data_IF_976019402703
#
_entry.id   IF_976019402703
#
_cell.length_a   1.000
_cell.length_b   1.000
_cell.length_c   1.000
_cell.angle_alpha   90.00
_cell.angle_beta   90.00
_cell.angle_gamma   90.00
#
_symmetry.space_group_name_H-M   'P 1'
#
loop_
_entity.id
_entity.type
_entity.pdbx_description
1 polymer ?
#
# COMPACT_ATOMS: atom_id res chain seq x y z
N UNK A 1 16.63 -0.74 16.52
CA UNK A 1 16.92 -1.25 15.68
C UNK A 1 15.85 -1.70 14.68
N UNK A 2 15.44 -0.43 13.72
CA UNK A 2 14.11 -0.43 12.93
C UNK A 2 14.19 -1.91 12.01
N UNK A 3 13.13 -2.74 12.28
CA UNK A 3 13.14 -4.00 11.77
C UNK A 3 12.89 -4.27 10.33
N UNK A 4 12.82 -4.91 9.50
CA UNK A 4 12.97 -5.11 7.94
C UNK A 4 12.11 -5.96 7.95
N UNK A 5 11.26 -5.77 6.64
CA UNK A 5 9.87 -6.61 6.16
C UNK A 5 10.30 -7.88 6.06
N UNK A 6 12.00 -8.17 5.61
CA UNK A 6 12.38 -9.54 5.09
C UNK A 6 11.57 -9.79 4.27
N UNK A 7 11.10 -9.61 3.18
CA UNK A 7 10.45 -9.92 1.78
C UNK A 7 10.83 -11.18 1.15
N UNK A 8 10.31 -11.77 0.48
CA UNK A 8 10.92 -12.68 -0.91
C UNK A 8 10.39 -12.02 -2.02
N UNK A 9 11.51 -13.18 -2.57
CA UNK A 9 11.65 -12.67 -4.25
C UNK A 9 10.06 -12.82 -4.99
N UNK A 10 9.45 -11.97 -5.10
CA UNK A 10 8.25 -12.22 -6.35
C UNK A 10 8.51 -12.62 -6.99
N UNK A 11 7.53 -14.08 -7.47
CA UNK A 11 7.62 -14.67 -8.64
C UNK A 11 7.11 -13.89 -9.65
N UNK A 12 8.04 -14.27 -11.18
CA UNK A 12 7.68 -13.65 -12.20
C UNK A 12 7.90 -12.28 -12.71
N UNK A 13 7.65 -12.01 -13.90
CA UNK A 13 7.84 -10.54 -14.22
C UNK A 13 6.78 -9.57 -13.61
N UNK A 14 7.69 -8.61 -13.40
CA UNK A 14 6.36 -6.79 -13.04
C UNK A 14 5.21 -7.04 -13.90
N UNK A 15 4.09 -5.90 -13.59
CA UNK A 15 3.06 -5.91 -14.44
C UNK A 15 3.64 -4.99 -14.58
N UNK A 16 2.34 -3.99 -16.08
CA UNK A 16 2.65 -2.97 -16.71
C UNK A 16 1.76 -2.19 -15.76
N UNK A 17 2.35 -0.65 -15.53
CA UNK A 17 1.85 0.68 -14.58
C UNK A 17 1.73 1.46 -15.81
N UNK A 18 1.03 2.29 -15.56
CA UNK A 18 0.78 3.84 -16.60
C UNK A 18 2.27 4.70 -15.98
N UNK A 19 2.35 5.72 -16.56
CA UNK A 19 3.65 6.28 -16.38
C UNK A 19 2.97 7.91 -16.37
N UNK A 20 2.31 8.17 -15.10
CA UNK A 20 2.31 9.67 -14.64
C UNK A 20 1.07 9.66 -13.90
N UNK A 21 0.30 11.00 -13.73
CA UNK A 21 -0.51 10.47 -12.73
C UNK A 21 -2.26 10.89 -13.44
N UNK A 22 -3.28 9.60 -12.97
CA UNK A 22 -2.70 8.65 -11.94
C UNK A 22 -2.30 7.28 -12.35
N UNK A 23 -1.08 6.95 -11.57
CA UNK A 23 -0.26 5.92 -11.66
C UNK A 23 -1.11 4.54 -10.96
N UNK A 24 -0.95 3.83 -11.62
CA UNK A 24 -2.05 2.68 -11.87
C UNK A 24 -1.61 1.21 -13.00
N UNK A 25 -1.99 0.53 -11.50
CA UNK A 25 -1.69 -1.11 -12.40
C UNK A 25 -2.40 -1.72 -13.73
N UNK A 26 -2.33 -1.63 -14.39
CA UNK A 26 -2.58 -2.39 -16.07
C UNK A 26 -2.66 -3.90 -16.00
N UNK A 27 -1.64 -4.52 -15.52
CA UNK A 27 -2.06 -5.92 -15.91
C UNK A 27 -1.49 -6.84 -14.59
N UNK A 28 -2.05 -8.24 -14.89
CA UNK A 28 -1.79 -8.80 -13.29
C UNK A 28 -2.40 -8.81 -12.27
N UNK A 29 -3.33 -8.22 -12.69
CA UNK A 29 -4.69 -8.20 -11.50
C UNK A 29 -4.98 -9.33 -10.94
N UNK A 30 -5.28 -9.39 -9.34
CA UNK A 30 -5.98 -10.45 -8.75
C UNK A 30 -7.39 -10.83 -9.30
N UNK A 31 -7.82 -12.26 -8.93
CA UNK A 31 -9.24 -12.51 -8.91
C UNK A 31 -9.80 -11.41 -7.56
N UNK A 32 -10.98 -11.15 -7.97
CA UNK A 32 -11.93 -9.97 -7.09
C UNK A 32 -11.63 -10.73 -5.90
N UNK A 33 -12.13 -11.82 -5.32
CA UNK A 33 -12.48 -12.46 -4.25
C UNK A 33 -10.93 -12.22 -3.19
N UNK A 34 -9.73 -12.43 -3.70
CA UNK A 34 -8.39 -12.18 -3.22
C UNK A 34 -8.07 -10.82 -3.17
N UNK A 35 -8.77 -10.15 -3.55
CA UNK A 35 -8.53 -8.47 -3.46
C UNK A 35 -9.82 -7.86 -2.53
N UNK A 36 -10.88 -8.82 -2.56
CA UNK A 36 -11.67 -8.25 -1.26
C UNK A 36 -11.53 -8.73 -0.08
N UNK A 37 -10.78 -10.05 0.09
CA UNK A 37 -10.49 -10.55 1.34
C UNK A 37 -8.74 -9.25 1.87
N UNK A 38 -8.16 -8.62 0.66
CA UNK A 38 -7.46 -8.22 1.25
C UNK A 38 -8.05 -6.53 1.68
N UNK A 39 -9.08 -6.25 1.36
CA UNK A 39 -9.91 -4.81 1.23
C UNK A 39 -10.11 -5.29 3.20
N UNK A 40 -11.16 -6.44 3.35
CA UNK A 40 -11.45 -6.47 4.18
C UNK A 40 -10.44 -7.14 5.22
N UNK A 41 -9.66 -7.10 5.44
CA UNK A 41 -8.43 -7.38 6.44
C UNK A 41 -7.95 -5.82 6.45
N UNK A 42 -7.77 -5.16 5.73
CA UNK A 42 -7.35 -3.97 5.99
C UNK A 42 -8.16 -2.74 6.40
N UNK A 43 -9.11 -2.96 6.36
CA UNK A 43 -10.30 -1.63 6.70
C UNK A 43 -10.58 -2.22 8.08
N UNK A 44 -10.41 -3.44 8.59
CA UNK A 44 -10.63 -4.41 9.67
C UNK A 44 -9.85 -3.75 10.88
N UNK A 45 -8.55 -3.09 10.40
CA UNK A 45 -7.66 -2.80 11.40
C UNK A 45 -8.05 -1.85 12.36
N UNK A 46 -7.57 -2.21 13.91
CA UNK A 46 -7.80 -1.19 14.74
C UNK A 46 -7.69 0.11 14.40
N UNK A 47 -8.81 1.46 14.42
CA UNK A 47 -8.46 2.48 14.24
C UNK A 47 -8.32 3.03 12.83
N UNK A 48 -8.74 2.41 11.74
CA UNK A 48 -8.65 2.54 10.17
C UNK A 48 -9.65 2.77 10.03
N UNK A 49 -10.47 4.17 9.71
CA UNK A 49 -11.51 4.06 8.85
C UNK A 49 -11.47 4.10 7.64
N UNK A 50 -12.60 3.63 6.86
CA UNK A 50 -12.64 3.22 5.59
C UNK A 50 -13.15 4.12 4.81
N UNK A 51 -12.36 5.20 4.20
CA UNK A 51 -13.26 6.08 3.69
C UNK A 51 -12.38 6.75 2.04
N UNK A 52 -13.64 7.41 1.30
CA UNK A 52 -13.33 7.71 0.16
C UNK A 52 -11.48 8.63 0.10
N UNK A 53 -10.64 7.84 -0.76
CA UNK A 53 -9.47 8.72 -0.68
C UNK A 53 -9.25 10.11 -1.10
N UNK A 54 -8.78 10.56 -0.94
CA UNK A 54 -8.23 12.52 -1.31
C UNK A 54 -7.19 12.21 -2.18
N UNK A 55 -6.28 11.37 -2.71
CA UNK A 55 -5.25 11.33 -3.17
C UNK A 55 -5.25 10.80 -4.22
N UNK A 56 -6.45 10.08 -4.77
CA UNK A 56 -6.44 8.93 -5.80
C UNK A 56 -8.04 8.99 -6.66
N UNK A 57 -7.70 8.14 -7.91
CA UNK A 57 -9.35 7.99 -8.48
C UNK A 57 -10.53 7.85 -8.16
N UNK A 58 -11.72 8.61 -8.54
CA UNK A 58 -12.99 8.00 -8.39
C UNK A 58 -13.09 6.71 -7.91
N UNK A 59 -13.56 6.44 -6.71
CA UNK A 59 -13.75 5.35 -6.35
C UNK A 59 -12.79 4.56 -5.74
N UNK A 60 -11.50 5.01 -5.41
CA UNK A 60 -10.51 4.43 -4.44
C UNK A 60 -10.86 4.68 -3.01
N UNK A 61 -10.59 3.69 -1.85
CA UNK A 61 -10.89 3.84 -1.00
C UNK A 61 -9.58 3.63 -0.12
N UNK A 62 -9.89 4.51 0.99
CA UNK A 62 -8.43 4.83 1.87
C UNK A 62 -8.54 4.14 2.95
N UNK A 63 -7.38 3.73 3.98
CA UNK A 63 -6.95 3.70 5.32
C UNK A 63 -6.65 4.80 5.91
N UNK A 64 -8.09 5.31 6.73
CA UNK A 64 -7.84 7.01 7.11
C UNK A 64 -7.37 6.58 8.78
N UNK A 65 -6.39 6.80 9.44
CA UNK A 65 -6.29 6.87 10.72
C UNK A 65 -7.71 7.97 11.49
N UNK A 66 -8.27 7.27 12.38
CA UNK A 66 -9.33 7.82 13.33
C UNK A 66 -8.57 8.94 13.89
N UNK A 67 -9.61 10.11 13.92
CA UNK A 67 -9.50 11.34 14.53
C UNK A 67 -8.32 11.42 16.09
N UNK A 68 -9.09 10.71 16.75
CA UNK A 68 -7.86 10.68 18.34
C UNK A 68 -7.25 9.37 18.14
N UNK A 69 -6.55 9.06 17.27
CA UNK A 69 -5.52 7.72 17.18
C UNK A 69 -4.17 9.07 17.48
N UNK A 70 -3.40 8.75 18.50
CA UNK A 70 -1.75 9.12 18.53
C UNK A 70 -1.38 8.43 17.09
N UNK A 71 -0.74 9.41 16.47
CA UNK A 71 -0.31 8.46 15.31
C UNK A 71 0.93 9.35 14.72
N UNK A 72 2.28 8.89 13.82
CA UNK A 72 2.99 9.23 13.15
C UNK A 72 2.80 9.84 12.12
N UNK A 73 2.93 11.32 12.40
CA UNK A 73 2.44 11.73 10.77
C UNK A 73 2.93 11.68 9.83
N UNK A 74 4.81 11.41 9.57
CA UNK A 74 4.99 10.73 8.78
C UNK A 74 5.19 9.70 7.68
N UNK A 75 3.69 8.88 8.49
CA UNK A 75 3.17 7.71 7.36
C UNK A 75 1.85 8.28 6.89
N UNK A 76 1.99 9.63 6.77
CA UNK A 76 0.45 9.99 6.29
C UNK A 76 0.24 10.95 4.71
N UNK A 77 -0.06 10.42 3.75
CA UNK A 77 0.21 10.87 2.30
C UNK A 77 -0.70 12.04 1.95
N UNK A 78 -1.90 11.96 2.41
CA UNK A 78 -2.81 13.11 2.68
C UNK A 78 -3.71 13.21 3.84
N UNK A 79 -4.21 14.40 4.94
CA UNK A 79 -4.69 14.38 5.37
C UNK A 79 -4.27 12.78 6.86
N UNK A 80 -5.11 12.43 6.98
CA UNK A 80 -4.68 11.10 8.23
C UNK A 80 -4.38 10.07 7.45
N UNK A 81 -4.70 9.49 5.70
CA UNK A 81 -4.49 8.59 5.03
C UNK A 81 -3.47 8.12 5.01
N UNK A 82 -2.94 6.89 5.62
CA UNK A 82 -1.39 6.33 5.48
C UNK A 82 -1.68 4.98 3.93
N UNK A 83 -2.99 4.58 3.28
CA UNK A 83 -2.82 4.12 1.71
C UNK A 83 -4.15 4.42 1.35
N UNK A 84 -4.24 3.88 0.39
CA UNK A 84 -5.71 3.71 -0.51
C UNK A 84 -5.50 2.55 -1.67
N UNK A 85 -6.39 1.90 -1.92
CA UNK A 85 -6.46 0.71 -2.64
C UNK A 85 -7.30 1.07 -4.00
N UNK A 86 -7.06 0.73 -5.36
CA UNK A 86 -7.35 1.01 -6.58
C UNK A 86 -8.84 0.22 -6.80
N UNK A 87 -10.12 1.16 -7.32
CA UNK A 87 -10.91 0.14 -7.83
C UNK A 87 -10.78 -0.20 -8.70
N UNK A 88 -11.76 -0.67 -9.54
CA UNK A 88 -11.82 -1.30 -11.01
C UNK A 88 -11.29 -0.03 -12.30
N UNK A 89 -10.57 0.27 -13.13
CA UNK A 89 -10.02 -1.13 -13.54
C UNK A 89 -8.93 -1.93 -13.09
N UNK A 90 -8.07 -0.98 -12.26
CA UNK A 90 -6.90 -1.50 -12.19
C UNK A 90 -7.26 -2.40 -11.12
N UNK A 91 -7.90 -2.40 -9.94
CA UNK A 91 -8.78 -3.64 -8.97
C UNK A 91 -7.71 -4.17 -8.22
N UNK A 92 -7.37 -3.50 -7.34
CA UNK A 92 -6.05 -3.85 -5.75
C UNK A 92 -4.59 -3.36 -5.79
N UNK A 93 -4.31 -2.99 -6.95
CA UNK A 93 -3.09 -1.93 -6.96
C UNK A 93 -3.47 -1.17 -5.68
N UNK A 94 -2.58 -0.70 -4.71
CA UNK A 94 -2.47 0.37 -3.78
C UNK A 94 -1.31 1.63 -3.81
N UNK A 95 -1.17 2.71 -3.51
CA UNK A 95 -0.72 3.43 -3.11
C UNK A 95 -0.25 3.10 -1.46
N UNK A 96 1.16 3.49 -0.71
CA UNK A 96 1.53 3.04 0.71
C UNK A 96 2.33 3.73 1.02
N UNK A 97 2.43 4.56 2.39
CA UNK A 97 3.04 5.24 3.14
C UNK A 97 4.12 4.06 3.98
N UNK A 98 5.67 3.97 3.50
CA UNK A 98 6.48 2.99 4.19
C UNK A 98 7.53 3.67 4.98
N UNK A 99 8.13 3.41 5.78
CA UNK A 99 9.69 3.76 6.32
C UNK A 99 10.69 3.52 4.98
N UNK A 100 11.81 4.25 4.36
CA UNK A 100 12.67 4.44 3.64
C UNK A 100 13.59 3.19 3.25
N UNK A 101 13.55 2.33 3.21
CA UNK A 101 14.04 1.44 3.98
C UNK A 101 13.32 0.06 3.86
N UNK A 102 12.28 0.19 3.94
CA UNK A 102 10.94 -1.01 3.66
C UNK A 102 10.54 -0.01 2.39
N UNK A 103 10.16 0.40 2.21
CA UNK A 103 10.18 1.06 0.42
C UNK A 103 10.75 0.16 -0.23
N UNK A 104 12.52 0.88 0.28
CA UNK A 104 13.31 0.27 -0.70
C UNK A 104 13.25 -1.40 -1.24
N UNK A 105 13.16 -2.08 -0.08
CA UNK A 105 12.60 -3.60 -0.07
C UNK A 105 12.03 -3.30 -0.99
N UNK A 106 10.28 -3.58 -0.93
CA UNK A 106 9.12 -3.42 -1.36
C UNK A 106 9.44 -3.48 -2.77
N UNK A 107 10.28 -2.45 -3.79
CA UNK A 107 10.38 -1.90 -5.18
C UNK A 107 11.45 -3.28 -5.27
N UNK A 108 13.24 -3.51 -4.81
CA UNK A 108 13.61 -4.69 -4.90
C UNK A 108 12.95 -5.71 -4.87
N UNK A 109 12.28 -6.07 -4.11
CA UNK A 109 12.04 -7.57 -3.99
C UNK A 109 10.58 -7.83 -4.90
N UNK A 110 10.88 -6.74 -5.79
CA UNK A 110 9.38 -6.68 -6.67
C UNK A 110 8.15 -6.70 -6.80
N UNK A 111 8.26 -5.97 -5.12
CA UNK A 111 6.29 -6.42 -4.86
C UNK A 111 5.51 -4.89 -5.20
N UNK A 112 6.27 -3.92 -5.96
CA UNK A 112 6.22 -2.74 -6.22
C UNK A 112 6.79 -2.01 -6.75
N UNK A 113 6.82 -0.30 -7.21
CA UNK A 113 7.21 0.27 -7.58
C UNK A 113 6.71 1.63 -7.29
N UNK A 114 7.99 2.30 -6.87
CA UNK A 114 8.47 4.03 -6.52
C UNK A 114 6.99 4.51 -7.42
N UNK A 115 6.37 5.36 -6.21
CA UNK A 115 4.83 6.29 -6.74
C UNK A 115 5.65 7.66 -8.06
N UNK A 116 5.51 7.40 -8.87
CA UNK A 116 5.29 9.13 -10.05
C UNK A 116 6.50 9.92 -9.50
N UNK A 117 5.13 10.64 -8.34
CA UNK A 117 5.84 11.66 -7.38
C UNK A 117 7.45 11.50 -6.62
N UNK A 118 7.44 10.19 -6.27
CA UNK A 118 9.05 9.98 -5.90
C UNK A 118 9.96 9.54 -6.99
N UNK A 119 9.88 9.27 -7.95
CA UNK A 119 10.77 9.60 -9.63
C UNK A 119 10.55 10.87 -9.75
N UNK A 120 10.14 11.33 -9.63
CA UNK A 120 10.16 12.68 -10.28
C UNK A 120 10.66 13.90 -8.87
N UNK A 121 11.09 12.96 -8.10
CA UNK A 121 12.00 13.71 -7.13
C UNK A 121 10.37 14.99 -6.44
N UNK A 122 9.36 14.93 -6.27
CA UNK A 122 8.42 15.57 -5.38
C UNK A 122 8.00 15.01 -4.15
N UNK A 123 8.18 13.92 -3.91
CA UNK A 123 8.10 13.12 -2.39
C UNK A 123 9.11 12.21 -2.01
N UNK A 124 9.65 12.20 -0.87
CA UNK A 124 10.75 11.48 -0.47
C UNK A 124 10.50 10.15 -0.74
N UNK A 125 11.56 9.03 -1.16
CA UNK A 125 11.79 7.77 -0.59
C UNK A 125 10.39 7.41 0.44
N UNK A 126 9.49 6.25 0.06
CA UNK A 126 8.76 5.98 1.22
C UNK A 126 7.47 6.02 0.27
N UNK A 127 7.10 6.43 -0.88
CA UNK A 127 5.46 6.55 -1.09
C UNK A 127 5.85 5.58 -2.50
N UNK A 128 4.70 4.03 -2.23
CA UNK A 128 5.18 2.85 -3.24
C UNK A 128 4.15 2.72 -3.48
N UNK A 129 3.79 2.44 -4.89
CA UNK A 129 2.80 1.41 -5.37
C UNK A 129 2.64 0.09 -5.60
N UNK A 130 2.54 -0.89 -4.22
CA UNK A 130 2.26 -2.08 -4.35
C UNK A 130 1.26 -2.66 -5.03
N UNK A 131 1.56 -4.01 -6.06
CA UNK A 131 0.40 -4.65 -6.70
C UNK A 131 0.01 -5.00 -5.65
N UNK A 132 -1.31 -5.44 -7.07
CA UNK A 132 -2.62 -5.86 -6.66
C UNK A 132 -2.20 -7.63 -6.49
N UNK A 133 -2.56 -8.29 -5.06
CA UNK A 133 -1.97 -9.67 -5.01
C UNK A 133 -2.95 -10.51 -6.29
N UNK A 134 -2.14 -11.41 -6.58
CA UNK A 134 -2.61 -12.40 -7.65
C UNK A 134 -3.41 -14.06 -7.31
N UNK A 135 -3.33 -14.26 -6.07
CA UNK A 135 -3.26 -15.13 -5.24
C UNK A 135 -3.25 -14.86 -3.54
N UNK A 136 -3.45 -16.55 -2.94
CA UNK A 136 -3.23 -16.21 -1.59
C UNK A 136 -1.56 -15.98 -1.30
N UNK A 137 -0.95 -16.20 -1.50
CA UNK A 137 0.62 -15.94 -1.77
C UNK A 137 0.63 -14.66 -1.39
N UNK A 138 0.45 -14.06 -2.65
CA UNK A 138 0.87 -12.71 -2.92
C UNK A 138 -0.18 -11.73 -1.82
N UNK A 139 -1.28 -12.54 -1.50
CA UNK A 139 -1.94 -11.99 -0.49
C UNK A 139 -1.53 -11.62 1.08
N UNK A 140 -1.13 -12.89 1.09
CA UNK A 140 -0.09 -13.05 2.70
C UNK A 140 0.68 -12.10 2.51
N UNK A 141 1.59 -11.67 1.54
CA UNK A 141 3.02 -10.88 1.40
C UNK A 141 2.31 -9.46 1.65
N UNK A 142 1.38 -8.95 0.52
CA UNK A 142 0.42 -7.91 0.63
C UNK A 142 0.18 -7.13 1.70
N UNK A 143 -0.53 -8.11 2.29
CA UNK A 143 -0.92 -8.03 4.14
C UNK A 143 0.48 -7.31 4.89
N UNK A 144 1.75 -8.34 4.65
CA UNK A 144 2.73 -7.65 5.58
C UNK A 144 3.21 -6.37 5.63
N UNK A 145 3.30 -5.82 4.12
CA UNK A 145 4.02 -4.59 3.19
C UNK A 145 2.47 -3.28 3.77
N UNK A 146 0.99 -3.59 4.00
CA UNK A 146 -0.15 -2.56 4.41
C UNK A 146 0.36 -2.92 5.92
N UNK A 147 0.10 -3.62 6.58
CA UNK A 147 0.50 -3.94 8.24
C UNK A 147 1.53 -3.27 8.46
N UNK A 148 2.43 -2.99 7.84
CA UNK A 148 3.99 -2.23 8.17
C UNK A 148 3.70 -0.85 7.50
N UNK A 149 2.83 -0.30 7.37
CA UNK A 149 2.62 0.87 6.79
C UNK A 149 1.48 1.02 8.03
N UNK A 150 0.39 0.41 8.64
CA UNK A 150 -0.29 0.93 9.77
C UNK A 150 0.80 1.04 10.67
N UNK A 151 1.78 -0.28 10.97
CA UNK A 151 2.74 -0.18 12.26
C UNK A 151 3.18 1.29 11.99
N UNK A 152 3.63 1.90 11.00
CA UNK A 152 4.70 2.82 10.71
C UNK A 152 3.67 3.96 11.52
N UNK A 153 2.02 4.16 10.65
CA UNK A 153 1.40 5.17 11.55
C UNK A 153 1.24 5.17 13.02
N UNK A 154 1.33 4.19 13.52
CA UNK A 154 0.49 3.78 15.22
C UNK A 154 1.37 3.52 16.00
N UNK A 155 2.61 3.07 15.39
CA UNK A 155 3.95 3.18 15.94
C UNK A 155 3.72 2.06 17.23
N UNK A 156 2.53 0.98 17.07
CA UNK A 156 2.11 -0.24 17.58
C UNK A 156 2.50 -1.74 15.94
N UNK A 157 3.11 -2.63 16.55
CA UNK A 157 3.21 -3.84 15.77
C UNK A 157 1.48 -4.45 15.78
N UNK A 158 1.19 -4.93 14.51
CA UNK A 158 0.29 -5.84 14.56
C UNK A 158 0.85 -7.35 14.89
N UNK A 159 0.36 -7.79 16.36
CA UNK A 159 0.83 -8.98 16.80
C UNK A 159 0.47 -10.31 15.49
N UNK A 160 1.01 -11.27 15.73
CA UNK A 160 1.06 -12.51 14.41
C UNK A 160 -0.17 -13.30 14.68
#
# INVERSE_FOLDING_TARGET
MTQTLNLPQRVGPRPKTTHGLPHSQVTQHGLNHIVDQMRDWAFALPDVENQHSLASVPGARAMVMHEGAECNHDAFMIGREIAHIHPHPDNGSMHVQLPKDDALEVVEKGWGEHHTLVDLGRRPVGLVMVYSPRDEADLAIIKSILGRSYDYATGTRLAA
#
